data_IF_528566698169
#
_entry.id   IF_528566698169
#
_cell.length_a   1.000
_cell.length_b   1.000
_cell.length_c   1.000
_cell.angle_alpha   90.00
_cell.angle_beta   90.00
_cell.angle_gamma   90.00
#
_symmetry.space_group_name_H-M   'P 1'
#
loop_
_entity.id
_entity.type
_entity.pdbx_description
1 polymer ?
#
# COMPACT_ATOMS: atom_id res chain seq x y z
N UNK A 1 -22.10 -58.65 32.29
CA UNK A 1 -22.21 -57.46 31.41
C UNK A 1 -23.85 -57.20 31.56
N UNK A 2 -24.24 -55.97 31.77
CA UNK A 2 -25.31 -55.82 32.37
C UNK A 2 -26.39 -54.97 30.55
N UNK A 3 -27.10 -56.27 30.71
CA UNK A 3 -28.32 -56.33 29.32
C UNK A 3 -28.65 -55.12 29.17
N UNK A 4 -29.26 -54.47 30.50
CA UNK A 4 -29.59 -52.71 30.16
C UNK A 4 -28.79 -52.07 29.62
N UNK A 5 -27.41 -52.28 30.03
CA UNK A 5 -26.18 -50.59 29.98
C UNK A 5 -26.11 -51.08 27.70
N UNK A 6 -26.00 -52.17 27.87
CA UNK A 6 -25.41 -52.71 26.36
C UNK A 6 -26.78 -51.87 25.35
N UNK A 7 -28.09 -51.97 25.95
CA UNK A 7 -28.79 -51.72 25.28
C UNK A 7 -29.44 -50.16 25.36
N UNK A 8 -28.68 -49.08 26.16
CA UNK A 8 -28.90 -47.82 26.32
C UNK A 8 -27.10 -47.34 25.19
N UNK A 9 -25.96 -47.84 25.30
CA UNK A 9 -25.07 -47.87 24.41
C UNK A 9 -25.68 -48.15 23.00
N UNK A 10 -26.00 -48.27 22.59
CA UNK A 10 -26.66 -49.42 21.31
C UNK A 10 -27.69 -47.63 21.23
N UNK A 11 -28.97 -47.51 22.24
CA UNK A 11 -30.18 -46.69 21.57
C UNK A 11 -28.97 -45.16 21.45
N UNK A 12 -28.16 -44.85 22.37
CA UNK A 12 -27.29 -43.46 22.21
C UNK A 12 -26.14 -43.50 21.10
N UNK A 13 -25.52 -44.99 20.57
CA UNK A 13 -24.94 -44.85 19.47
C UNK A 13 -25.93 -44.52 18.13
N UNK A 14 -27.09 -45.03 17.99
CA UNK A 14 -28.55 -44.71 17.25
C UNK A 14 -28.74 -43.34 17.19
N UNK A 15 -29.11 -42.78 18.44
CA UNK A 15 -29.44 -41.27 18.49
C UNK A 15 -28.18 -40.51 17.65
N UNK A 16 -26.94 -40.75 18.07
CA UNK A 16 -25.54 -40.11 17.28
C UNK A 16 -25.78 -40.10 16.23
N UNK A 17 -26.21 -41.10 15.58
CA UNK A 17 -26.40 -41.28 14.33
C UNK A 17 -27.52 -40.62 13.37
N UNK A 18 -28.69 -39.81 14.10
CA UNK A 18 -29.14 -39.26 13.97
C UNK A 18 -28.92 -37.67 13.78
N UNK A 19 -27.89 -37.51 14.50
CA UNK A 19 -27.62 -36.09 14.64
C UNK A 19 -26.37 -35.86 13.20
N UNK A 20 -26.16 -37.03 12.46
CA UNK A 20 -25.55 -36.69 11.60
C UNK A 20 -26.34 -37.15 10.34
N UNK A 21 -26.94 -36.04 9.73
CA UNK A 21 -27.59 -35.65 9.07
C UNK A 21 -26.80 -34.83 8.16
N UNK A 22 -26.12 -35.54 6.85
CA UNK A 22 -25.63 -35.09 5.54
C UNK A 22 -26.57 -34.45 4.79
N UNK A 23 -26.71 -33.01 4.72
CA UNK A 23 -28.22 -32.30 3.82
C UNK A 23 -27.78 -32.92 2.54
N UNK A 24 -27.66 -34.25 1.90
CA UNK A 24 -27.42 -34.89 0.39
C UNK A 24 -28.52 -33.97 -0.68
N UNK A 25 -29.23 -33.19 -0.19
CA UNK A 25 -29.99 -32.46 -1.30
C UNK A 25 -30.20 -31.54 -0.94
N UNK A 26 -30.72 -30.20 -1.90
CA UNK A 26 -31.01 -28.81 -1.50
C UNK A 26 -32.69 -29.10 -2.12
N UNK A 27 -33.52 -28.25 -0.78
CA UNK A 27 -34.70 -28.04 -0.82
C UNK A 27 -35.13 -26.73 -1.52
N UNK A 28 -36.19 -26.82 -2.25
CA UNK A 28 -36.61 -25.12 -2.87
C UNK A 28 -36.02 -23.97 -2.29
N UNK A 29 -36.35 -24.15 -1.30
CA UNK A 29 -36.60 -22.77 -0.05
C UNK A 29 -34.96 -22.53 1.09
N UNK A 30 -34.04 -23.74 0.83
CA UNK A 30 -32.94 -23.73 1.29
C UNK A 30 -32.06 -22.33 1.08
N UNK A 31 -31.92 -21.46 1.92
CA UNK A 31 -31.35 -20.14 1.62
C UNK A 31 -29.46 -20.36 1.69
N UNK A 32 -28.83 -20.50 0.79
CA UNK A 32 -27.59 -20.83 0.22
C UNK A 32 -26.64 -19.20 0.63
N UNK A 33 -25.82 -19.10 1.73
CA UNK A 33 -25.28 -17.73 1.93
C UNK A 33 -23.98 -17.74 0.85
N UNK A 34 -23.25 -16.35 0.48
CA UNK A 34 -22.49 -16.19 -0.70
C UNK A 34 -20.60 -17.01 0.49
N UNK A 35 -20.15 -17.82 -0.13
CA UNK A 35 -19.26 -18.38 0.59
C UNK A 35 -19.39 -19.89 1.04
N UNK A 36 -20.78 -20.14 0.86
CA UNK A 36 -21.00 -21.68 1.15
C UNK A 36 -20.65 -22.62 -0.39
N UNK A 37 -19.86 -23.79 0.10
CA UNK A 37 -19.68 -24.73 -0.64
C UNK A 37 -20.37 -26.37 -0.82
N UNK A 38 -20.86 -26.16 -2.04
CA UNK A 38 -21.43 -27.33 -2.11
C UNK A 38 -20.53 -28.65 -2.81
N UNK A 39 -20.34 -29.61 -1.14
CA UNK A 39 -19.21 -30.65 -2.17
C UNK A 39 -20.35 -31.73 -2.26
N UNK A 40 -19.85 -32.61 -4.08
CA UNK A 40 -20.54 -33.63 -4.50
C UNK A 40 -20.53 -34.60 -3.47
N UNK A 41 -21.25 -35.94 -3.57
CA UNK A 41 -20.85 -37.11 -3.22
C UNK A 41 -19.97 -37.59 -3.46
N UNK A 42 -18.93 -38.14 -2.71
CA UNK A 42 -17.62 -38.67 -3.30
C UNK A 42 -16.37 -38.09 -3.41
N UNK A 43 -16.68 -36.45 -2.88
CA UNK A 43 -15.79 -35.36 -3.03
C UNK A 43 -15.04 -35.32 -4.49
N UNK A 44 -15.89 -35.68 -5.42
CA UNK A 44 -15.33 -35.45 -7.01
C UNK A 44 -15.18 -34.18 -7.36
N UNK A 45 -16.05 -33.16 -6.97
CA UNK A 45 -16.09 -31.68 -7.18
C UNK A 45 -17.00 -30.65 -6.15
N UNK A 46 -16.61 -29.78 -6.00
CA UNK A 46 -17.34 -28.88 -5.37
C UNK A 46 -17.88 -27.69 -6.06
N UNK A 47 -19.41 -27.44 -5.81
CA UNK A 47 -19.87 -26.01 -6.60
C UNK A 47 -20.11 -25.04 -5.81
N UNK A 48 -19.42 -24.14 -5.41
CA UNK A 48 -19.76 -22.32 -4.48
C UNK A 48 -20.69 -21.61 -5.77
N UNK A 49 -21.19 -20.83 -5.56
CA UNK A 49 -21.80 -19.89 -5.75
C UNK A 49 -21.09 -18.62 -5.81
N UNK A 50 -20.12 -18.73 -6.77
CA UNK A 50 -18.97 -17.97 -6.68
C UNK A 50 -19.75 -17.23 -8.30
N UNK A 51 -20.06 -15.55 -8.39
CA UNK A 51 -19.82 -14.55 -9.39
C UNK A 51 -18.23 -14.68 -8.70
N UNK A 52 -17.59 -15.39 -9.85
CA UNK A 52 -16.34 -15.33 -10.31
C UNK A 52 -15.54 -14.05 -10.14
N UNK A 53 -16.16 -13.06 -10.70
CA UNK A 53 -15.75 -11.70 -10.14
C UNK A 53 -15.73 -10.93 -9.20
N UNK A 54 -16.72 -11.60 -8.49
CA UNK A 54 -16.91 -11.03 -7.46
C UNK A 54 -16.67 -11.10 -5.73
N UNK A 55 -15.75 -10.24 -5.37
CA UNK A 55 -15.10 -10.46 -3.75
C UNK A 55 -16.10 -9.64 -2.91
N UNK A 56 -16.96 -10.63 -2.22
CA UNK A 56 -17.81 -10.11 -1.09
C UNK A 56 -17.01 -9.57 0.24
N UNK A 57 -17.65 -9.18 1.37
CA UNK A 57 -16.81 -8.78 2.83
C UNK A 57 -16.45 -10.48 3.37
N UNK A 58 -15.17 -10.62 4.24
CA UNK A 58 -15.17 -11.66 4.60
C UNK A 58 -15.10 -13.34 3.80
N UNK A 59 -15.22 -12.86 2.72
CA UNK A 59 -14.25 -14.03 1.14
C UNK A 59 -12.85 -13.61 1.60
N UNK A 60 -12.45 -14.63 1.13
CA UNK A 60 -10.77 -15.33 1.05
C UNK A 60 -10.26 -15.01 -0.34
N UNK A 61 -9.51 -14.46 -0.62
CA UNK A 61 -8.24 -14.20 -1.72
C UNK A 61 -6.94 -15.33 -1.12
N UNK A 62 -6.46 -16.13 -1.80
CA UNK A 62 -5.21 -17.14 -1.65
C UNK A 62 -5.04 -18.48 -1.66
N UNK A 63 -4.53 -19.29 -0.88
CA UNK A 63 -4.57 -20.70 -1.36
C UNK A 63 -4.02 -21.40 0.08
N UNK A 64 -5.47 -22.28 -0.09
CA UNK A 64 -5.59 -23.60 0.56
C UNK A 64 -4.14 -24.29 0.86
N UNK A 65 -3.53 -24.78 1.57
CA UNK A 65 -2.17 -25.77 1.73
C UNK A 65 -2.72 -26.78 1.33
N UNK A 66 -3.76 -27.25 2.26
CA UNK A 66 -4.11 -28.54 2.37
C UNK A 66 -4.46 -29.41 1.09
N UNK A 67 -5.08 -28.09 0.83
CA UNK A 67 -6.26 -28.76 -0.42
C UNK A 67 -5.61 -28.53 -2.04
N UNK A 68 -5.05 -27.30 -1.90
CA UNK A 68 -4.58 -26.88 -2.81
C UNK A 68 -4.99 -26.12 -3.87
N UNK A 69 -6.50 -26.11 -3.54
CA UNK A 69 -7.24 -25.15 -3.53
C UNK A 69 -7.15 -23.34 -3.93
N UNK A 70 -7.11 -22.74 -4.83
CA UNK A 70 -6.23 -21.28 -4.87
C UNK A 70 -8.24 -20.76 -4.98
N UNK A 71 -8.12 -19.57 -3.87
CA UNK A 71 -9.02 -18.46 -4.08
C UNK A 71 -8.52 -17.42 -4.75
N UNK A 72 -9.77 -17.01 -5.97
CA UNK A 72 -8.97 -15.89 -6.42
C UNK A 72 -10.03 -15.89 -7.58
N UNK A 73 -10.45 -14.07 -8.12
CA UNK A 73 -11.61 -13.28 -8.57
C UNK A 73 -10.99 -14.02 -10.22
N UNK A 74 -11.86 -14.23 -11.23
CA UNK A 74 -12.26 -14.31 -12.91
C UNK A 74 -12.84 -13.12 -13.15
N UNK A 75 -12.83 -12.65 -14.14
CA UNK A 75 -13.67 -11.52 -14.84
C UNK A 75 -14.68 -12.40 -15.53
N UNK A 76 -16.12 -11.76 -15.79
CA UNK A 76 -16.83 -12.19 -17.28
C UNK A 76 -16.18 -11.93 -18.42
N UNK A 77 -16.25 -12.71 -19.22
CA UNK A 77 -15.71 -12.39 -20.80
C UNK A 77 -16.54 -11.67 -21.31
N UNK A 78 -17.71 -10.96 -21.00
CA UNK A 78 -17.88 -9.54 -21.31
C UNK A 78 -19.25 -9.22 -20.44
N UNK A 79 -19.50 -8.09 -20.38
CA UNK A 79 -20.70 -7.54 -19.59
C UNK A 79 -22.21 -8.43 -19.85
N UNK A 80 -22.87 -8.79 -20.85
CA UNK A 80 -23.51 -10.21 -21.38
C UNK A 80 -22.98 -11.29 -21.60
N UNK A 81 -21.59 -11.80 -21.34
CA UNK A 81 -21.45 -13.47 -20.99
C UNK A 81 -20.52 -13.34 -19.99
N UNK A 82 -21.25 -13.97 -18.81
CA UNK A 82 -20.59 -14.50 -17.87
C UNK A 82 -19.52 -15.91 -17.56
N UNK A 83 -19.55 -16.05 -18.84
CA UNK A 83 -18.43 -17.39 -19.11
C UNK A 83 -17.25 -16.37 -18.18
N UNK A 84 -15.90 -17.62 -17.65
CA UNK A 84 -14.97 -16.95 -17.46
C UNK A 84 -14.30 -16.26 -18.77
N UNK A 85 -13.93 -14.45 -18.01
CA UNK A 85 -12.88 -13.63 -18.98
C UNK A 85 -11.07 -14.03 -18.85
N UNK A 86 -10.70 -13.02 -19.51
CA UNK A 86 -9.12 -13.13 -19.54
C UNK A 86 -8.69 -12.40 -18.14
N UNK A 87 -9.23 -11.67 -17.09
CA UNK A 87 -8.57 -10.57 -16.25
C UNK A 87 -9.06 -11.93 -14.40
N UNK A 88 -7.65 -11.98 -14.15
CA UNK A 88 -7.93 -12.51 -12.57
C UNK A 88 -7.30 -11.39 -12.00
N UNK A 89 -7.88 -11.59 -10.37
CA UNK A 89 -7.34 -10.84 -9.50
C UNK A 89 -7.02 -11.79 -8.28
N UNK A 90 -6.06 -11.53 -7.69
CA UNK A 90 -5.12 -13.30 -7.17
C UNK A 90 -4.34 -12.01 -5.65
N UNK A 91 -4.41 -12.86 -4.85
CA UNK A 91 -3.42 -12.94 -3.52
C UNK A 91 -2.07 -13.56 -3.86
N UNK A 92 -0.68 -12.87 -3.80
CA UNK A 92 0.42 -14.10 -4.39
C UNK A 92 1.43 -13.62 -3.31
N UNK A 93 1.83 -14.56 -2.51
CA UNK A 93 2.91 -14.62 -1.42
C UNK A 93 4.37 -15.24 -1.28
N UNK A 94 4.53 -15.60 -3.57
CA UNK A 94 6.46 -15.26 -3.40
C UNK A 94 7.14 -14.13 -2.87
N UNK A 95 8.40 -14.66 -2.02
CA UNK A 95 8.76 -13.16 -1.24
C UNK A 95 7.88 -12.84 -0.06
N UNK A 96 7.10 -11.16 -0.38
CA UNK A 96 6.20 -11.03 0.43
C UNK A 96 4.58 -10.74 -0.41
N UNK A 97 3.41 -10.45 0.62
CA UNK A 97 2.44 -10.19 0.39
C UNK A 97 1.57 -9.34 -0.56
N UNK A 98 1.15 -9.76 -1.65
CA UNK A 98 0.43 -8.81 -2.44
C UNK A 98 -0.52 -9.48 -3.25
N UNK A 99 -1.59 -7.68 -3.45
CA UNK A 99 -2.67 -8.42 -4.96
C UNK A 99 -1.79 -8.21 -5.87
N UNK A 100 -2.66 -8.84 -7.08
CA UNK A 100 -1.89 -8.76 -8.56
C UNK A 100 -3.58 -8.64 -9.43
N UNK A 101 -3.90 -7.82 -9.95
CA UNK A 101 -4.32 -7.81 -11.19
C UNK A 101 -3.94 -8.46 -12.28
N UNK A 102 -4.52 -9.75 -13.10
CA UNK A 102 -3.87 -10.13 -14.35
C UNK A 102 -4.60 -9.83 -15.30
N UNK A 103 -4.20 -9.43 -16.62
CA UNK A 103 -4.89 -9.84 -17.64
C UNK A 103 -4.27 -10.13 -18.96
N UNK A 104 -4.67 -11.38 -19.50
CA UNK A 104 -4.13 -12.28 -20.57
C UNK A 104 -3.04 -12.95 -20.06
N UNK A 105 -2.70 -13.02 -18.82
CA UNK A 105 -1.63 -13.65 -17.95
C UNK A 105 -0.18 -12.87 -17.62
N UNK A 106 -0.48 -11.78 -18.17
CA UNK A 106 0.27 -10.82 -17.42
C UNK A 106 0.20 -10.16 -16.71
N UNK A 107 1.18 -9.46 -15.47
CA UNK A 107 0.28 -8.52 -14.40
C UNK A 107 0.24 -7.30 -15.17
N UNK A 108 -0.84 -6.92 -15.05
CA UNK A 108 -1.89 -5.76 -15.06
C UNK A 108 -1.68 -4.54 -14.18
N UNK A 109 -1.99 -5.13 -12.75
CA UNK A 109 -1.81 -3.82 -11.70
C UNK A 109 -1.28 -5.04 -10.54
N UNK A 110 -0.59 -3.50 -9.65
CA UNK A 110 -0.24 -4.52 -8.18
C UNK A 110 -0.37 -3.26 -7.41
N UNK A 111 -1.41 -4.08 -6.08
CA UNK A 111 -1.64 -3.52 -5.47
C UNK A 111 -1.06 -2.50 -4.16
N UNK A 112 0.36 -3.33 -4.18
CA UNK A 112 1.60 -2.61 -3.48
C UNK A 112 1.69 -3.94 -2.51
N UNK A 113 3.01 -4.46 -1.60
CA UNK A 113 2.85 -5.22 -0.71
C UNK A 113 1.72 -4.62 0.36
N UNK A 114 1.44 -5.38 1.22
CA UNK A 114 0.37 -5.61 2.41
C UNK A 114 1.11 -5.39 3.60
N UNK A 115 1.69 -4.11 3.60
CA UNK A 115 2.38 -4.34 5.17
C UNK A 115 1.74 -3.27 5.53
N UNK A 116 1.49 -3.41 7.03
CA UNK A 116 0.50 -2.86 7.77
C UNK A 116 0.86 -1.65 8.81
N UNK A 117 -0.31 -1.11 8.07
CA UNK A 117 -1.17 -0.21 9.06
C UNK A 117 -2.11 -0.13 8.91
N UNK A 118 -3.26 -0.09 9.63
CA UNK A 118 -4.96 0.09 9.23
C UNK A 118 -5.55 1.18 9.12
N UNK A 119 -4.81 1.65 7.98
CA UNK A 119 -5.31 3.37 7.63
C UNK A 119 -4.77 3.44 6.13
N UNK A 120 -4.49 2.71 5.01
CA UNK A 120 -4.31 3.09 3.72
C UNK A 120 -3.17 1.90 3.31
N UNK A 121 -3.06 1.21 2.33
CA UNK A 121 -2.27 1.11 1.04
C UNK A 121 -3.11 0.55 0.25
N UNK A 122 -4.51 1.05 0.08
CA UNK A 122 -4.69 1.26 -1.71
C UNK A 122 -4.70 2.58 -1.60
N UNK A 123 -3.96 3.33 -2.24
CA UNK A 123 -3.67 4.67 -2.39
C UNK A 123 -4.58 5.94 -2.48
N UNK A 124 -5.97 5.39 -2.38
CA UNK A 124 -7.42 6.10 -2.09
C UNK A 124 -8.75 5.67 -1.28
N UNK A 125 -8.25 5.49 -0.07
CA UNK A 125 -9.24 4.77 0.50
C UNK A 125 -9.25 5.62 1.98
N UNK A 126 -10.33 6.49 1.71
CA UNK A 126 -10.77 7.25 3.46
C UNK A 126 -10.46 7.05 4.64
N UNK A 127 -10.25 7.53 5.44
CA UNK A 127 -10.05 6.72 6.72
C UNK A 127 -11.27 6.73 7.54
N UNK A 128 -12.65 7.10 6.87
CA UNK A 128 -13.66 6.94 6.92
C UNK A 128 -14.02 5.81 6.78
N UNK A 129 -13.49 4.76 6.44
CA UNK A 129 -14.14 3.39 6.22
C UNK A 129 -13.44 2.29 6.89
N UNK A 130 -13.99 1.36 7.69
CA UNK A 130 -13.85 1.06 8.63
C UNK A 130 -13.80 -0.45 8.15
N UNK A 131 -12.16 -0.46 7.30
CA UNK A 131 -12.44 -2.35 6.74
C UNK A 131 -11.38 -2.84 8.30
N UNK A 132 -11.63 -3.99 8.25
CA UNK A 132 -10.92 -4.83 8.88
C UNK A 132 -10.23 -5.83 7.78
N UNK A 133 -8.92 -5.82 7.86
CA UNK A 133 -7.86 -6.60 6.55
C UNK A 133 -7.05 -7.79 7.77
N UNK A 134 -7.50 -8.85 7.44
CA UNK A 134 -7.15 -9.96 8.13
C UNK A 134 -6.49 -10.94 6.86
N UNK A 135 -4.93 -11.07 7.35
CA UNK A 135 -4.23 -11.60 6.68
C UNK A 135 -3.36 -13.57 7.11
N UNK A 136 -3.89 -14.40 6.55
CA UNK A 136 -3.48 -16.02 7.56
C UNK A 136 -2.06 -15.71 7.05
N UNK A 137 -0.89 -16.65 7.21
CA UNK A 137 -0.31 -17.44 6.68
C UNK A 137 0.57 -18.44 7.85
N UNK A 138 -0.01 -19.70 7.51
CA UNK A 138 0.45 -20.64 8.52
C UNK A 138 -0.01 -21.90 7.55
N UNK A 139 0.41 -23.21 7.97
CA UNK A 139 0.88 -24.41 7.78
C UNK A 139 -0.28 -24.72 6.92
N UNK A 140 -1.90 -24.47 7.23
CA UNK A 140 -2.79 -24.73 6.64
C UNK A 140 -3.45 -23.84 5.33
N UNK A 141 -3.19 -22.40 5.61
CA UNK A 141 -3.41 -21.53 4.68
C UNK A 141 -3.06 -20.26 4.35
N UNK A 142 -2.88 -19.83 3.31
CA UNK A 142 -2.06 -18.41 3.37
C UNK A 142 -3.34 -17.33 2.27
N UNK A 143 -3.71 -16.80 2.73
CA UNK A 143 -4.73 -15.59 2.63
C UNK A 143 -5.37 -14.29 3.40
N UNK A 144 -5.59 -13.47 2.21
CA UNK A 144 -6.49 -12.24 2.51
C UNK A 144 -7.70 -12.33 2.62
N UNK A 145 -8.10 -11.77 3.64
CA UNK A 145 -9.73 -11.26 3.72
C UNK A 145 -9.98 -9.98 3.89
N UNK A 146 -10.90 -9.53 3.57
CA UNK A 146 -11.41 -8.29 3.46
C UNK A 146 -12.77 -7.98 4.77
N UNK A 147 -13.16 -7.67 5.51
CA UNK A 147 -14.26 -7.22 6.32
C UNK A 147 -15.02 -5.59 6.57
N UNK A 148 -15.89 -5.39 6.73
CA UNK A 148 -16.83 -4.21 6.50
C UNK A 148 -18.07 -4.82 6.91
N UNK A 149 -18.38 -3.54 8.14
CA UNK A 149 -19.66 -3.50 8.43
C UNK A 149 -20.61 -2.84 7.45
N UNK A 150 -19.92 -2.06 6.47
CA UNK A 150 -21.00 -1.87 5.35
C UNK A 150 -21.02 -2.94 4.13
N UNK A 151 -22.73 -2.82 3.73
CA UNK A 151 -22.59 -3.99 2.72
C UNK A 151 -21.83 -3.35 1.18
N UNK A 152 -21.04 -4.05 0.95
CA UNK A 152 -19.77 -3.61 0.00
C UNK A 152 -19.67 -4.55 -0.75
N UNK A 153 -18.82 -4.81 -2.32
CA UNK A 153 -18.21 -5.39 -2.87
C UNK A 153 -17.45 -5.07 -3.52
N UNK A 154 -16.50 -5.99 -4.12
CA UNK A 154 -15.26 -5.99 -4.78
C UNK A 154 -15.90 -6.65 -6.26
N UNK A 155 -16.06 -5.86 -7.65
CA UNK A 155 -16.22 -6.61 -9.10
C UNK A 155 -14.75 -6.61 -9.76
N UNK A 156 -14.57 -7.28 -10.64
CA UNK A 156 -13.12 -7.56 -11.76
C UNK A 156 -14.20 -7.70 -12.89
N UNK A 157 -13.91 -6.50 -13.32
CA UNK A 157 -14.44 -6.13 -14.65
C UNK A 157 -13.71 -6.93 -15.63
N UNK A 158 -14.25 -7.04 -17.14
CA UNK A 158 -13.67 -7.50 -18.39
C UNK A 158 -12.27 -7.01 -18.49
N UNK A 159 -12.29 -5.64 -18.48
CA UNK A 159 -11.50 -4.48 -18.76
C UNK A 159 -10.50 -4.34 -18.17
N UNK A 160 -10.00 -5.25 -17.02
CA UNK A 160 -9.41 -5.44 -16.03
C UNK A 160 -9.20 -4.51 -14.59
N UNK A 161 -10.26 -3.65 -14.57
CA UNK A 161 -10.72 -2.68 -13.62
C UNK A 161 -11.26 -3.23 -12.41
N UNK A 162 -11.02 -3.57 -11.36
CA UNK A 162 -11.72 -3.82 -10.33
C UNK A 162 -11.96 -2.56 -9.47
N UNK A 163 -13.48 -2.74 -9.22
CA UNK A 163 -14.24 -1.59 -9.31
C UNK A 163 -14.60 -1.90 -7.67
N UNK A 164 -14.75 -0.99 -6.79
CA UNK A 164 -15.73 -1.25 -5.33
C UNK A 164 -16.73 -0.52 -5.07
N UNK A 165 -17.74 -1.74 -4.68
CA UNK A 165 -18.89 -0.72 -4.55
C UNK A 165 -19.16 -1.02 -2.90
N UNK A 166 -20.50 0.00 -3.06
CA UNK A 166 -20.78 0.64 -1.27
C UNK A 166 -22.34 0.43 -1.58
N UNK A 167 -23.54 -0.35 -0.96
CA UNK A 167 -24.58 -0.41 -1.50
C UNK A 167 -25.24 0.57 -0.61
N UNK A 168 -26.46 1.60 -0.85
CA UNK A 168 -26.92 2.53 -0.13
C UNK A 168 -28.59 2.24 -0.13
N UNK A 169 -28.77 1.90 1.66
CA UNK A 169 -30.32 1.30 1.97
C UNK A 169 -31.22 2.34 1.17
N UNK A 170 -31.06 3.38 1.91
CA UNK A 170 -32.46 5.01 1.41
C UNK A 170 -32.67 4.53 -0.05
N UNK A 171 -31.35 4.34 -1.02
CA UNK A 171 -31.09 4.72 -2.20
C UNK A 171 -31.79 3.24 -3.31
N UNK A 172 -31.58 2.20 -2.74
CA UNK A 172 -31.75 0.92 -3.00
C UNK A 172 -30.72 0.41 -3.95
N UNK A 173 -29.53 1.01 -4.59
CA UNK A 173 -28.91 1.19 -5.28
C UNK A 173 -27.07 1.05 -4.78
N UNK A 174 -26.57 0.30 -5.60
CA UNK A 174 -24.82 0.42 -5.43
C UNK A 174 -24.35 1.66 -6.15
N UNK A 175 -23.02 2.27 -5.57
CA UNK A 175 -22.63 3.49 -5.81
C UNK A 175 -20.75 2.67 -5.97
N UNK A 176 -20.86 3.12 -7.29
CA UNK A 176 -19.07 2.88 -7.24
C UNK A 176 -18.66 3.78 -6.54
N UNK A 177 -17.58 3.51 -4.83
CA UNK A 177 -16.75 4.31 -4.43
C UNK A 177 -15.44 4.50 -5.04
N UNK A 178 -14.79 3.36 -5.83
CA UNK A 178 -13.32 3.75 -6.00
C UNK A 178 -13.34 2.04 -6.96
N UNK A 179 -12.15 2.22 -8.18
CA UNK A 179 -11.68 1.90 -8.83
C UNK A 179 -10.48 2.13 -9.19
N UNK A 180 -9.44 0.76 -9.73
CA UNK A 180 -7.80 0.49 -9.55
C UNK A 180 -7.27 0.27 -11.12
N UNK A 181 -6.86 -0.12 -12.10
CA UNK A 181 -6.41 1.17 -11.65
C UNK A 181 -6.41 2.57 -12.49
N UNK A 182 -5.92 3.64 -11.69
CA UNK A 182 -6.83 4.76 -11.82
C UNK A 182 -6.03 6.11 -12.54
N UNK A 183 -4.50 6.10 -12.24
CA UNK A 183 -4.06 6.79 -12.96
C UNK A 183 -2.48 5.93 -13.74
N UNK A 184 -1.72 6.54 -14.86
CA UNK A 184 -1.23 6.09 -15.70
C UNK A 184 -0.10 5.18 -14.63
N UNK A 185 0.51 6.05 -13.70
CA UNK A 185 1.50 4.85 -12.56
C UNK A 185 1.22 3.93 -11.85
N UNK A 186 -0.25 3.52 -11.99
CA UNK A 186 -0.95 2.30 -10.98
C UNK A 186 -0.80 1.12 -12.00
N UNK A 187 -0.63 1.45 -13.40
CA UNK A 187 -0.19 0.14 -14.58
C UNK A 187 1.65 -0.40 -13.98
N UNK A 188 1.01 -2.10 -14.09
CA UNK A 188 2.40 -2.71 -13.95
C UNK A 188 3.43 -2.32 -14.27
N UNK A 189 4.47 -1.88 -13.92
CA UNK A 189 5.98 -1.59 -14.70
C UNK A 189 5.58 -0.16 -15.58
N UNK A 190 4.86 0.21 -15.41
CA UNK A 190 4.76 1.72 -16.31
C UNK A 190 6.27 2.18 -16.50
N UNK A 191 7.05 2.04 -15.74
CA UNK A 191 8.52 2.99 -15.89
C UNK A 191 9.62 2.06 -15.93
N UNK A 192 9.82 0.64 -16.22
CA UNK A 192 10.13 -0.54 -16.64
C UNK A 192 11.05 -0.56 -15.40
N UNK A 193 12.20 -1.53 -15.48
CA UNK A 193 13.42 -1.88 -14.76
C UNK A 193 13.76 -0.28 -14.01
N UNK A 194 14.42 -0.69 -12.93
CA UNK A 194 14.72 0.58 -11.95
C UNK A 194 13.86 1.98 -12.42
N UNK A 195 13.19 2.10 -12.46
CA UNK A 195 12.06 3.31 -12.98
C UNK A 195 11.44 3.41 -11.48
N UNK A 196 11.04 5.15 -11.31
CA UNK A 196 9.88 5.27 -10.23
C UNK A 196 8.98 6.22 -11.28
N UNK A 197 7.93 5.50 -10.93
CA UNK A 197 6.74 6.43 -11.32
C UNK A 197 6.38 7.59 -9.93
N UNK A 198 6.22 8.78 -10.46
CA UNK A 198 5.13 9.61 -9.77
C UNK A 198 4.90 10.67 -10.60
N UNK A 199 3.60 10.84 -9.63
CA UNK A 199 2.68 12.50 -10.38
C UNK A 199 3.72 13.64 -10.05
N UNK A 200 4.11 13.74 -10.81
CA UNK A 200 4.29 15.20 -10.96
C UNK A 200 3.93 16.04 -12.39
N UNK A 201 4.01 17.09 -11.88
CA UNK A 201 3.37 18.46 -12.87
C UNK A 201 3.23 18.16 -14.33
N UNK A 202 2.26 17.92 -15.33
CA UNK A 202 2.00 18.09 -16.65
C UNK A 202 3.28 17.50 -17.66
N UNK A 203 4.43 19.06 -17.58
CA UNK A 203 5.63 19.51 -17.47
C UNK A 203 7.05 18.59 -17.38
N UNK A 204 6.81 17.62 -16.54
CA UNK A 204 7.85 16.56 -16.52
C UNK A 204 7.06 15.09 -16.46
N UNK A 205 8.05 14.09 -17.62
CA UNK A 205 7.86 12.98 -17.32
C UNK A 205 7.75 12.11 -16.04
N UNK A 206 6.11 11.09 -16.18
CA UNK A 206 6.11 10.86 -15.29
C UNK A 206 7.10 9.51 -14.55
N UNK A 207 7.67 9.39 -15.32
CA UNK A 207 9.02 8.41 -14.83
C UNK A 207 10.50 9.07 -14.63
N UNK A 208 10.81 8.77 -13.50
CA UNK A 208 12.47 8.91 -13.12
C UNK A 208 13.24 7.99 -12.68
N UNK A 209 14.86 7.75 -12.94
CA UNK A 209 15.31 6.95 -12.20
C UNK A 209 16.01 6.67 -11.07
N UNK A 210 15.59 5.72 -10.38
CA UNK A 210 16.29 5.30 -8.67
C UNK A 210 17.47 5.91 -8.76
N UNK A 211 17.81 6.76 -7.82
CA UNK A 211 19.32 7.23 -7.62
C UNK A 211 20.75 5.85 -7.73
N UNK A 212 21.68 6.47 -8.71
CA UNK A 212 22.50 5.48 -9.06
C UNK A 212 22.21 5.17 -10.41
N UNK A 213 21.51 5.17 -10.78
CA UNK A 213 20.88 4.92 -12.22
C UNK A 213 20.55 6.01 -13.10
N UNK A 214 20.69 5.67 -14.55
CA UNK A 214 20.04 7.27 -15.45
C UNK A 214 19.19 5.66 -17.02
N UNK A 215 18.80 6.56 -17.51
CA UNK A 215 17.64 5.82 -18.70
C UNK A 215 18.24 5.13 -19.71
N UNK A 216 18.03 3.88 -19.77
CA UNK A 216 18.65 2.80 -20.53
C UNK A 216 18.73 3.29 -22.16
N UNK A 217 17.60 4.23 -22.69
CA UNK A 217 17.38 4.78 -23.74
C UNK A 217 17.45 6.13 -23.72
N UNK A 218 17.95 7.14 -23.91
CA UNK A 218 17.88 8.74 -23.67
C UNK A 218 16.94 8.98 -24.35
N UNK A 219 17.05 8.44 -26.07
CA UNK A 219 15.94 8.71 -26.50
C UNK A 219 14.79 8.44 -26.63
N UNK A 220 14.07 7.68 -26.31
CA UNK A 220 13.16 7.11 -25.88
C UNK A 220 12.17 7.99 -24.51
N UNK A 221 13.54 8.30 -23.59
CA UNK A 221 13.74 9.20 -22.17
C UNK A 221 12.68 10.54 -22.56
N UNK A 222 13.63 11.36 -23.75
CA UNK A 222 13.31 12.16 -24.04
C UNK A 222 12.00 12.31 -25.19
N UNK A 223 11.30 11.30 -25.10
CA UNK A 223 10.20 10.74 -26.10
C UNK A 223 8.87 10.72 -24.57
N UNK A 224 9.53 10.97 -23.33
CA UNK A 224 8.75 10.27 -22.48
C UNK A 224 7.76 9.07 -22.21
N UNK A 225 8.99 8.49 -23.06
CA UNK A 225 8.85 6.72 -22.75
C UNK A 225 9.65 5.99 -22.04
N UNK A 226 9.34 5.94 -20.76
CA UNK A 226 10.09 5.07 -19.28
C UNK A 226 10.06 4.02 -19.88
N UNK A 227 9.51 3.03 -20.48
CA UNK A 227 9.33 1.53 -20.54
C UNK A 227 10.09 0.88 -20.80
N UNK A 228 11.65 1.39 -21.41
CA UNK A 228 12.59 0.60 -21.14
C UNK A 228 13.37 0.98 -19.62
N UNK A 229 13.25 1.61 -18.86
CA UNK A 229 13.62 1.66 -17.59
C UNK A 229 14.80 2.41 -17.53
N UNK A 230 15.75 2.00 -16.57
CA UNK A 230 17.08 2.40 -16.45
C UNK A 230 18.46 1.61 -15.72
N UNK A 231 19.30 1.94 -16.37
CA UNK A 231 20.41 1.17 -16.00
C UNK A 231 20.92 1.70 -15.18
N UNK A 232 21.93 1.32 -14.12
CA UNK A 232 23.35 1.73 -13.69
C UNK A 232 24.17 2.35 -14.41
N UNK A 233 24.55 3.23 -13.76
CA UNK A 233 25.44 4.46 -14.10
C UNK A 233 26.85 3.71 -14.79
N UNK A 234 27.37 4.59 -16.01
CA UNK A 234 28.94 3.55 -16.24
C UNK A 234 29.75 4.09 -15.20
N UNK A 235 30.63 2.97 -15.10
CA UNK A 235 31.84 2.97 -14.17
C UNK A 235 31.30 2.70 -12.92
N UNK A 236 30.21 2.79 -12.12
CA UNK A 236 29.69 2.68 -11.23
C UNK A 236 30.23 1.31 -10.14
N UNK A 237 30.70 1.34 -9.28
CA UNK A 237 31.13 -0.15 -8.45
C UNK A 237 30.28 -0.30 -7.35
N UNK A 238 29.56 -1.42 -6.98
CA UNK A 238 28.77 -1.33 -5.79
C UNK A 238 29.13 -2.12 -4.87
N UNK A 239 30.02 -3.07 -4.73
CA UNK A 239 31.24 -3.77 -3.55
C UNK A 239 32.35 -3.34 -3.40
N UNK A 240 32.23 -3.59 -2.21
CA UNK A 240 33.70 -3.18 -1.83
C UNK A 240 34.61 -1.97 -1.97
N UNK A 241 33.75 -1.04 -2.40
CA UNK A 241 34.35 0.58 -3.03
C UNK A 241 34.17 1.84 -2.00
N UNK A 242 33.62 1.49 -0.75
CA UNK A 242 32.73 2.53 -0.35
C UNK A 242 31.59 2.72 -0.54
N UNK A 243 30.62 2.01 -1.65
CA UNK A 243 29.34 1.72 -1.49
C UNK A 243 28.55 2.22 -0.48
N UNK A 244 27.08 2.51 -0.86
CA UNK A 244 26.16 2.64 -0.02
C UNK A 244 24.58 2.87 0.37
N UNK A 245 23.74 3.46 0.42
CA UNK A 245 22.73 3.35 0.51
C UNK A 245 22.23 4.79 0.32
N UNK A 246 21.07 5.19 -0.41
CA UNK A 246 20.42 6.48 -0.58
C UNK A 246 18.66 5.91 0.02
N UNK A 247 18.22 6.64 0.96
CA UNK A 247 16.86 6.40 1.14
C UNK A 247 16.25 6.95 0.28
N UNK A 248 14.97 6.41 -0.31
CA UNK A 248 14.12 7.03 -1.29
C UNK A 248 12.54 6.79 -0.53
N UNK A 249 12.48 8.13 -0.30
CA UNK A 249 11.04 8.29 0.43
C UNK A 249 9.67 8.10 0.14
N UNK A 250 8.15 7.48 0.93
CA UNK A 250 7.14 7.45 0.43
C UNK A 250 6.94 6.99 -1.25
N UNK A 251 7.49 5.30 -1.15
CA UNK A 251 7.33 4.99 -2.75
C UNK A 251 6.11 4.04 -1.74
N UNK A 252 5.71 3.25 -3.01
CA UNK A 252 5.15 1.42 -3.41
C UNK A 252 6.33 1.15 -3.52
N UNK A 253 6.91 0.09 -2.40
CA UNK A 253 8.07 -0.65 -2.58
C UNK A 253 7.82 -1.59 -4.49
N UNK A 254 8.73 -1.39 -4.88
CA UNK A 254 8.43 -2.69 -5.78
C UNK A 254 8.57 -3.83 -5.66
N UNK A 255 8.31 -4.44 -7.06
CA UNK A 255 7.70 -6.01 -6.44
C UNK A 255 8.31 -6.91 -5.64
N UNK A 256 7.82 -7.17 -4.72
CA UNK A 256 8.33 -8.05 -3.73
C UNK A 256 8.29 -9.82 -4.28
N UNK A 257 7.80 -9.90 -5.44
CA UNK A 257 7.97 -11.33 -5.71
C UNK A 257 9.32 -12.65 -5.50
N UNK A 258 10.36 -10.95 -6.25
CA UNK A 258 11.68 -11.70 -6.16
C UNK A 258 12.26 -10.98 -4.67
N UNK A 259 11.73 -10.41 -3.75
CA UNK A 259 12.51 -10.07 -2.53
C UNK A 259 12.41 -11.25 -1.76
N UNK A 260 13.58 -10.89 -1.23
CA UNK A 260 14.17 -12.05 -0.07
C UNK A 260 13.77 -11.39 1.31
N UNK A 261 12.45 -12.02 2.45
CA UNK A 261 12.30 -11.72 3.43
C UNK A 261 12.87 -12.53 4.59
N UNK A 262 13.16 -11.56 5.83
CA UNK A 262 13.88 -11.97 7.00
C UNK A 262 12.86 -11.17 8.32
N UNK A 263 11.81 -11.77 8.79
CA UNK A 263 11.54 -10.90 10.00
C UNK A 263 12.33 -10.92 11.18
N UNK A 264 13.39 -11.50 11.01
CA UNK A 264 13.90 -11.71 12.47
C UNK A 264 15.07 -10.34 12.56
N UNK A 265 15.32 -10.04 11.51
CA UNK A 265 16.23 -8.34 10.96
C UNK A 265 15.86 -7.16 11.55
N UNK A 266 16.40 -6.31 12.56
CA UNK A 266 16.32 -4.72 12.52
C UNK A 266 16.68 -4.56 11.36
N UNK A 267 16.04 -3.20 11.06
CA UNK A 267 16.77 -2.56 9.31
C UNK A 267 18.35 -2.00 9.47
N UNK A 268 18.91 -2.03 10.43
CA UNK A 268 20.34 -1.85 10.59
C UNK A 268 21.07 -2.87 10.36
N UNK A 269 20.51 -4.23 10.86
CA UNK A 269 21.23 -5.47 10.61
C UNK A 269 20.89 -5.87 9.11
N UNK A 270 19.65 -5.84 8.50
CA UNK A 270 19.39 -5.49 6.66
C UNK A 270 20.15 -4.89 5.96
N UNK A 271 20.50 -3.70 6.57
CA UNK A 271 21.60 -2.71 5.97
C UNK A 271 22.74 -3.68 5.47
N UNK A 272 23.38 -4.09 6.82
CA UNK A 272 24.84 -5.01 6.97
C UNK A 272 24.68 -6.44 5.98
N UNK A 273 23.75 -6.86 6.26
CA UNK A 273 23.58 -8.57 5.43
C UNK A 273 23.53 -7.66 3.98
N UNK A 274 22.77 -6.76 3.30
CA UNK A 274 22.79 -6.30 2.17
C UNK A 274 24.09 -5.76 1.62
N UNK A 275 24.84 -4.80 2.38
CA UNK A 275 26.18 -5.02 2.25
C UNK A 275 26.92 -5.42 1.86
N UNK A 276 27.14 -6.75 3.11
CA UNK A 276 28.12 -7.57 2.38
C UNK A 276 27.89 -8.27 1.12
N UNK A 277 26.77 -8.58 0.89
CA UNK A 277 26.08 -9.31 -0.79
C UNK A 277 26.01 -8.53 -1.74
N UNK A 278 27.00 -8.66 -2.25
CA UNK A 278 27.40 -7.61 -3.52
C UNK A 278 26.66 -8.04 -4.58
N UNK A 279 25.43 -8.88 -4.56
CA UNK A 279 24.23 -8.83 -5.61
C UNK A 279 23.17 -8.07 -4.96
N UNK A 280 23.38 -7.69 -3.62
CA UNK A 280 21.56 -7.25 -3.02
C UNK A 280 21.99 -5.64 -3.33
N UNK A 281 20.58 -5.28 -4.41
CA UNK A 281 20.68 -4.06 -5.40
C UNK A 281 19.82 -3.17 -4.02
N UNK A 282 18.96 -3.51 -3.62
CA UNK A 282 18.21 -2.03 -2.14
C UNK A 282 17.51 -3.40 -1.02
N UNK A 283 17.08 -2.30 -0.15
CA UNK A 283 16.83 -2.72 1.02
C UNK A 283 15.56 -2.38 1.57
N UNK A 284 14.46 -2.55 2.44
CA UNK A 284 13.12 -2.03 2.95
C UNK A 284 12.82 -2.65 4.76
N UNK A 285 12.15 -1.64 5.08
CA UNK A 285 11.65 -2.66 6.52
C UNK A 285 10.48 -3.51 6.13
N UNK A 286 10.23 -4.93 7.04
CA UNK A 286 9.48 -5.48 6.40
C UNK A 286 7.97 -5.09 6.99
N UNK A 287 8.22 -4.27 8.23
CA UNK A 287 7.12 -4.03 9.40
C UNK A 287 7.62 -3.06 9.46
N UNK A 288 6.78 -1.79 9.52
CA UNK A 288 7.00 -0.49 9.90
C UNK A 288 5.56 -0.02 11.08
N UNK A 289 4.56 -1.05 11.74
CA UNK A 289 3.91 -0.69 12.57
C UNK A 289 4.44 -1.10 13.89
N UNK A 290 5.74 -1.69 14.35
CA UNK A 290 6.24 -1.89 15.40
C UNK A 290 7.42 -1.31 15.58
N UNK A 291 8.34 -0.25 14.86
CA UNK A 291 9.11 0.20 14.32
C UNK A 291 9.31 -0.22 13.08
N UNK A 292 10.49 0.20 12.63
CA UNK A 292 11.46 -0.29 11.64
C UNK A 292 11.86 -1.52 11.43
N UNK A 293 11.18 -2.50 11.30
CA UNK A 293 11.31 -4.10 11.62
C UNK A 293 11.42 -4.94 10.69
N UNK A 294 12.08 -6.44 10.89
CA UNK A 294 12.36 -7.19 9.46
C UNK A 294 12.93 -6.49 8.49
N UNK A 295 13.18 -7.45 7.82
CA UNK A 295 14.14 -7.04 6.18
C UNK A 295 13.34 -7.43 5.09
N UNK A 296 13.10 -6.88 4.29
CA UNK A 296 12.85 -7.08 2.37
C UNK A 296 14.32 -6.76 1.63
N UNK A 297 14.98 -7.88 1.03
CA UNK A 297 16.30 -7.77 0.25
C UNK A 297 15.77 -7.67 -0.88
N UNK A 298 16.22 -7.13 -2.09
CA UNK A 298 16.55 -7.20 -3.24
C UNK A 298 17.66 -7.52 -4.64
N UNK A 299 17.70 -8.39 -5.59
CA UNK A 299 19.26 -9.24 -6.24
C UNK A 299 19.04 -8.64 -7.33
N UNK A 300 17.91 -8.10 -8.36
CA UNK A 300 18.08 -7.58 -9.23
C UNK A 300 17.33 -6.52 -9.71
N UNK A 301 16.64 -6.03 -10.62
CA UNK A 301 16.04 -5.14 -11.05
C UNK A 301 14.72 -4.96 -10.23
N UNK A 302 14.55 -3.29 -9.99
CA UNK A 302 13.47 -2.92 -9.08
C UNK A 302 12.18 -2.65 -9.82
N UNK A 303 11.32 -3.53 -9.88
CA UNK A 303 9.94 -2.47 -10.99
C UNK A 303 8.92 -2.46 -10.29
N UNK A 304 8.13 -2.00 -10.80
CA UNK A 304 6.69 -1.47 -10.69
C UNK A 304 6.95 -0.82 -9.28
N UNK A 305 8.07 0.43 -9.06
CA UNK A 305 8.00 1.38 -8.14
C UNK A 305 7.38 2.44 -8.48
N UNK A 306 6.41 2.79 -7.41
CA UNK A 306 5.59 4.37 -7.57
C UNK A 306 6.33 5.18 -6.11
N UNK A 307 6.60 6.55 -6.39
CA UNK A 307 6.01 7.22 -5.53
C UNK A 307 4.90 7.73 -5.09
N UNK A 308 4.84 8.78 -3.97
CA UNK A 308 3.44 8.90 -3.62
C UNK A 308 3.73 10.35 -2.77
N UNK A 309 2.70 10.95 -2.71
CA UNK A 309 2.73 12.55 -2.27
C UNK A 309 3.16 12.51 -0.60
N UNK A 310 2.38 11.92 -0.22
CA UNK A 310 1.86 11.51 1.44
C UNK A 310 1.90 10.40 2.06
N UNK A 311 2.42 9.45 1.29
CA UNK A 311 1.99 8.01 1.73
C UNK A 311 3.26 7.01 1.44
N UNK A 312 3.06 5.99 1.91
CA UNK A 312 4.18 4.79 1.89
C UNK A 312 5.52 4.64 1.71
N UNK A 313 6.26 3.69 1.89
CA UNK A 313 7.43 3.38 2.66
C UNK A 313 8.88 3.62 1.82
N UNK A 314 9.56 3.73 2.85
CA UNK A 314 11.26 4.11 2.90
C UNK A 314 12.30 2.54 1.86
N UNK A 315 12.50 2.90 0.80
CA UNK A 315 13.50 2.31 0.13
C UNK A 315 14.99 2.37 0.13
N UNK A 316 16.07 1.67 0.34
CA UNK A 316 17.28 2.11 0.79
C UNK A 316 17.47 0.80 -0.84
N UNK A 317 18.20 2.01 -1.62
CA UNK A 317 18.40 1.91 -3.11
C UNK A 317 20.18 1.84 -2.53
N UNK A 318 20.89 0.78 -2.87
CA UNK A 318 22.52 0.82 -3.20
C UNK A 318 23.05 1.85 -4.32
N UNK A 319 23.52 2.44 -3.97
CA UNK A 319 24.60 3.47 -5.12
C UNK A 319 26.28 3.18 -4.69
N UNK A 320 26.95 3.87 -5.84
CA UNK A 320 28.72 3.42 -5.54
C UNK A 320 28.75 4.86 -4.55
N UNK A 321 30.05 4.87 -4.31
CA UNK A 321 30.79 5.78 -2.90
C UNK A 321 30.49 7.55 -4.15
N UNK A 322 30.80 7.74 -4.89
CA UNK A 322 30.58 9.18 -5.67
C UNK A 322 29.01 9.42 -5.70
N UNK A 323 28.25 8.69 -5.85
CA UNK A 323 26.77 8.99 -5.93
C UNK A 323 26.46 8.96 -4.45
N UNK A 324 26.68 7.96 -3.60
CA UNK A 324 26.64 8.88 -1.86
C UNK A 324 27.13 10.12 -1.73
N UNK A 325 28.15 10.38 -1.96
CA UNK A 325 28.94 11.37 -1.65
C UNK A 325 28.54 12.50 -2.25
N UNK A 326 27.61 12.48 -3.34
CA UNK A 326 26.82 13.54 -4.34
C UNK A 326 25.68 13.77 -2.99
N UNK A 327 25.07 12.69 -2.80
CA UNK A 327 23.63 12.75 -2.11
C UNK A 327 24.04 13.66 -0.58
N UNK A 328 25.49 13.32 0.03
CA UNK A 328 25.31 14.07 1.19
C UNK A 328 25.94 14.88 1.33
N UNK A 329 26.78 15.70 0.02
CA UNK A 329 26.90 16.88 -0.19
C UNK A 329 25.69 17.84 -0.26
N UNK A 330 24.73 17.36 -0.51
CA UNK A 330 23.27 17.74 -1.13
C UNK A 330 22.43 18.48 0.20
N UNK A 331 22.54 16.69 1.00
CA UNK A 331 21.51 17.14 1.93
C UNK A 331 22.14 18.15 2.87
N UNK A 332 23.62 18.29 2.98
CA UNK A 332 24.32 19.50 4.09
C UNK A 332 24.14 20.74 3.46
N UNK A 333 23.34 20.83 2.02
CA UNK A 333 23.33 22.08 1.44
C UNK A 333 22.60 22.52 1.93
N UNK A 334 21.22 21.88 1.36
CA UNK A 334 19.93 22.07 1.96
C UNK A 334 19.18 22.13 3.39
N UNK A 335 20.31 21.04 4.14
CA UNK A 335 20.51 21.67 5.99
C UNK A 335 20.90 23.13 6.01
N UNK A 336 21.40 23.26 5.39
CA UNK A 336 22.84 25.11 5.82
C UNK A 336 21.05 26.35 5.09
N UNK A 337 21.16 25.51 4.06
CA UNK A 337 19.85 27.08 3.53
C UNK A 337 18.70 26.81 3.95
N UNK A 338 18.32 25.77 4.68
CA UNK A 338 17.07 25.98 5.52
C UNK A 338 17.02 26.77 7.22
N UNK A 339 18.23 26.26 7.55
CA UNK A 339 18.96 27.08 8.54
C UNK A 339 18.82 28.33 8.73
N UNK A 340 19.83 28.88 7.38
CA UNK A 340 19.76 30.16 7.48
C UNK A 340 18.71 31.03 7.24
N UNK A 341 18.01 30.68 6.26
CA UNK A 341 16.35 31.27 6.22
C UNK A 341 15.50 30.98 7.25
N UNK A 342 15.41 30.14 8.25
CA UNK A 342 14.76 29.96 9.64
C UNK A 342 15.56 31.45 10.10
N UNK A 343 16.75 31.54 10.26
CA UNK A 343 17.47 32.38 11.24
C UNK A 343 16.69 33.12 10.68
N UNK A 344 16.86 33.90 9.44
CA UNK A 344 16.24 35.00 8.65
C UNK A 344 14.58 35.89 9.54
N UNK A 345 13.79 34.39 8.76
CA UNK A 345 12.68 34.82 9.32
C UNK A 345 12.65 35.37 10.81
N UNK A 346 13.48 34.33 11.75
CA UNK A 346 13.01 34.71 13.04
C UNK A 346 13.59 36.17 13.12
N UNK A 347 15.09 36.70 12.91
CA UNK A 347 15.61 38.12 12.89
C UNK A 347 14.35 39.08 12.40
N UNK A 348 13.87 38.80 10.97
CA UNK A 348 12.23 39.73 10.67
C UNK A 348 11.22 39.94 11.56
N UNK A 349 10.81 38.62 12.36
CA UNK A 349 10.03 39.01 13.59
C UNK A 349 9.96 39.40 14.74
N UNK A 350 11.29 39.09 14.76
CA UNK A 350 12.08 40.12 16.44
C UNK A 350 12.23 41.61 15.96
N UNK A 351 12.60 41.73 14.87
CA UNK A 351 12.78 43.13 14.06
C UNK A 351 11.35 43.90 14.42
N UNK A 352 10.52 43.52 13.87
CA UNK A 352 9.10 43.88 13.63
C UNK A 352 8.66 43.50 15.12
N UNK A 353 8.49 42.96 15.89
CA UNK A 353 8.12 42.92 17.18
C UNK A 353 8.60 44.63 18.07
N UNK A 354 9.97 43.98 17.80
CA UNK A 354 10.84 45.33 18.70
C UNK A 354 10.29 46.66 17.81
N UNK A 355 10.18 46.42 16.39
CA UNK A 355 9.77 48.29 15.75
C UNK A 355 8.05 48.71 16.31
N UNK A 356 7.21 47.29 16.65
CA UNK A 356 5.66 47.86 17.06
C UNK A 356 5.80 48.13 18.30
N UNK A 357 7.07 47.79 19.62
CA UNK A 357 6.70 48.05 21.02
C UNK A 357 7.34 49.35 21.11
N UNK A 358 8.03 49.72 19.84
CA UNK A 358 9.01 51.31 19.66
C UNK A 358 7.82 52.07 19.96
N UNK A 359 7.11 52.15 18.74
CA UNK A 359 6.05 52.61 18.43
C UNK A 359 4.61 53.19 18.95
N UNK A 360 4.99 51.59 20.19
CA UNK A 360 3.26 52.00 20.90
C UNK A 360 4.18 52.56 22.17
N UNK A 361 5.68 52.41 22.45
CA UNK A 361 6.15 53.16 23.43
C UNK A 361 6.00 54.81 22.98
N UNK A 362 6.50 55.22 21.60
CA UNK A 362 6.38 56.21 21.30
C UNK A 362 4.55 57.20 21.48
N UNK A 363 4.06 56.44 21.25
CA UNK A 363 2.29 56.47 21.33
C UNK A 363 1.99 56.60 22.30
N UNK A 364 2.54 56.10 23.33
CA UNK A 364 2.36 56.11 24.96
C UNK A 364 2.93 57.79 25.43
N UNK A 365 4.06 57.74 25.12
CA UNK A 365 4.68 58.90 25.06
C UNK A 365 4.08 60.22 25.07
N UNK A 366 3.62 60.10 23.61
CA UNK A 366 2.74 61.51 22.84
C UNK A 366 1.36 61.81 23.46
N UNK A 367 0.75 60.56 24.07
CA UNK A 367 -0.32 60.82 25.06
C UNK A 367 -0.43 60.91 26.41
N UNK A 368 0.75 60.50 26.74
CA UNK A 368 0.99 61.23 28.35
C UNK A 368 1.47 62.76 28.12
N UNK A 369 2.02 63.56 27.24
CA UNK A 369 2.87 64.44 26.86
C UNK A 369 1.24 65.08 26.78
N UNK A 370 0.05 64.91 25.51
CA UNK A 370 -1.05 65.67 25.52
C UNK A 370 -2.30 65.19 26.42
N UNK A 371 -2.05 64.75 28.28
CA UNK A 371 -2.56 64.86 28.64
C UNK A 371 -1.69 65.85 29.94
N UNK A 372 -0.81 66.03 29.86
CA UNK A 372 0.28 66.68 30.92
C UNK A 372 -0.27 68.24 30.57
N UNK A 373 -0.62 68.40 29.12
CA UNK A 373 -0.51 69.58 28.54
C UNK A 373 -2.04 70.50 28.30
N UNK A 374 -3.14 69.21 28.80
CA UNK A 374 -4.62 69.71 28.67
C UNK A 374 -4.49 70.41 30.48
N UNK A 375 -5.06 71.87 30.29
CA UNK A 375 -5.37 72.69 31.82
C UNK A 375 -6.32 72.21 32.19
N UNK A 376 -6.14 72.31 33.47
CA UNK A 376 -6.95 71.86 34.96
C UNK A 376 -8.24 72.49 34.42
N UNK A 377 -9.44 71.97 34.35
CA UNK A 377 -10.73 73.23 33.94
C UNK A 377 -11.16 73.68 35.36
N UNK A 378 -10.49 73.78 36.52
CA UNK A 378 -11.27 74.30 37.84
C UNK A 378 -10.58 75.77 38.17
N UNK A 379 -9.68 77.17 37.20
CA UNK A 379 -9.71 78.42 37.12
C UNK A 379 -9.81 78.48 35.89
N UNK A 380 -11.05 79.18 35.79
CA UNK A 380 -11.48 80.46 34.96
C UNK A 380 -13.17 80.27 35.02
N UNK A 381 -13.83 81.00 36.24
CA UNK A 381 -14.67 81.92 36.51
C UNK A 381 -14.84 82.42 37.91
N UNK A 382 -14.13 83.47 38.38
CA UNK A 382 -14.24 84.00 39.72
C UNK A 382 -13.14 85.19 39.63
#
# INVERSE_FOLDING_TARGET
>A
MNTRTVSLHILFLFLLLHLIDSLDTLALNDTLRDGDVLISRGRKFALGFFSPDTLLPSMKLGLDRRTGLKWFLTSWKSENDPAPGSCSYRFESPGYRQLFTYKDRAPYYRGGPIIWKPHGSVPSMPDNFNYNVTIVNNATEVSFMLDTWVVSRHVLHESGLLSHFIWHDEEQRWSEFNYYPKEQCDYYSKCGPNGNCGANNADQSDCTCLPGFEPESPGDWYLRNGSGGCKRKQGASMCRRGEGFVKVTRLKLPDTSTAHVNMSLSLKECEQECLRDCSCTAYSSADESVGEHGCLKWHGNLVDTRAFSDLGQDLYVRVDAMDLARQRKRSTLVKKAIVATVSALVLLLLGSLMYCLLFKRKRGLRNRLKIELEPNPAKILG
#
